data_IF_674536653440
#
_entry.id   IF_674536653440
#
_cell.length_a   1.000
_cell.length_b   1.000
_cell.length_c   1.000
_cell.angle_alpha   90.00
_cell.angle_beta   90.00
_cell.angle_gamma   90.00
#
_symmetry.space_group_name_H-M   'P 1'
#
loop_
_entity.id
_entity.type
_entity.pdbx_description
1 polymer ?
#
# COMPACT_ATOMS: atom_id res chain seq x y z
N UNK A 1 29.96 -5.07 -1.49
CA UNK A 1 28.97 -5.48 -0.73
C UNK A 1 27.21 -4.25 -0.62
N UNK A 2 27.47 -3.38 -0.10
CA UNK A 2 26.37 -2.48 0.06
C UNK A 2 25.51 -2.08 -0.89
N UNK A 3 26.42 -1.86 -2.31
CA UNK A 3 25.76 -1.45 -3.43
C UNK A 3 25.25 -2.71 -4.33
N UNK A 4 25.73 -3.97 -4.19
CA UNK A 4 24.89 -5.07 -4.59
C UNK A 4 23.73 -5.29 -3.89
N UNK A 5 23.70 -5.41 -2.57
CA UNK A 5 22.79 -5.69 -1.66
C UNK A 5 21.50 -4.51 -1.76
N UNK A 6 21.75 -3.20 -2.55
CA UNK A 6 20.71 -2.16 -2.88
C UNK A 6 19.97 -2.58 -4.36
N UNK A 7 21.26 -2.79 -5.27
CA UNK A 7 20.75 -3.35 -6.31
C UNK A 7 20.02 -4.44 -6.40
N UNK A 8 20.28 -5.43 -5.49
CA UNK A 8 19.34 -6.76 -5.35
C UNK A 8 17.93 -6.65 -4.92
N UNK A 9 17.71 -5.24 -3.71
CA UNK A 9 16.37 -4.84 -3.22
C UNK A 9 15.55 -3.99 -4.54
N UNK A 10 16.52 -2.92 -5.13
CA UNK A 10 15.61 -2.78 -6.49
C UNK A 10 15.32 -3.19 -7.82
N UNK A 11 15.82 -4.34 -7.75
CA UNK A 11 15.58 -5.64 -9.06
C UNK A 11 14.35 -6.25 -8.22
N UNK A 12 14.51 -6.87 -6.85
CA UNK A 12 13.13 -7.53 -6.08
C UNK A 12 12.27 -6.34 -6.46
N UNK A 13 12.26 -5.32 -5.79
CA UNK A 13 11.24 -4.14 -5.82
C UNK A 13 10.42 -4.27 -7.11
N UNK A 14 11.63 -4.42 -8.24
CA UNK A 14 10.92 -3.79 -9.84
C UNK A 14 9.99 -4.79 -9.91
N UNK A 15 10.22 -6.61 -10.25
CA UNK A 15 9.64 -7.30 -10.22
C UNK A 15 8.63 -7.58 -9.36
N UNK A 16 8.78 -7.45 -7.87
CA UNK A 16 7.01 -7.31 -7.53
C UNK A 16 6.26 -6.44 -7.80
N UNK A 17 6.71 -5.30 -8.37
CA UNK A 17 5.38 -3.97 -8.69
C UNK A 17 5.44 -4.50 -10.24
N UNK A 18 6.03 -5.21 -10.93
CA UNK A 18 4.93 -6.11 -11.90
C UNK A 18 4.58 -7.09 -11.48
N UNK A 19 4.28 -7.67 -10.59
CA UNK A 19 3.75 -9.00 -10.50
C UNK A 19 4.22 -10.32 -10.75
N UNK A 20 5.80 -10.30 -11.11
CA UNK A 20 6.76 -10.75 -10.99
C UNK A 20 7.18 -11.59 -9.41
N UNK A 21 6.20 -12.12 -8.54
CA UNK A 21 6.53 -12.66 -7.56
C UNK A 21 7.22 -13.33 -7.18
N UNK A 22 7.59 -14.53 -8.56
CA UNK A 22 9.28 -15.39 -8.51
C UNK A 22 10.38 -15.26 -8.22
N UNK A 23 10.17 -14.06 -9.86
CA UNK A 23 11.62 -13.22 -9.63
C UNK A 23 11.72 -12.60 -8.42
N UNK A 24 11.10 -11.65 -7.99
CA UNK A 24 11.13 -10.97 -6.92
C UNK A 24 11.59 -11.85 -5.42
N UNK A 25 11.23 -12.63 -5.55
CA UNK A 25 11.30 -13.79 -4.24
C UNK A 25 12.78 -14.46 -4.52
N UNK A 26 13.39 -14.60 -5.18
CA UNK A 26 14.61 -15.17 -6.09
C UNK A 26 15.49 -13.95 -5.98
N UNK A 27 15.16 -12.85 -6.01
CA UNK A 27 16.08 -11.63 -5.81
C UNK A 27 16.57 -11.27 -4.44
N UNK A 28 15.16 -11.79 -3.59
CA UNK A 28 15.10 -11.74 -1.99
C UNK A 28 16.30 -12.62 -1.36
N UNK A 29 16.62 -13.69 -2.17
CA UNK A 29 17.07 -14.99 -1.80
C UNK A 29 18.78 -14.57 -1.69
N UNK A 30 18.62 -14.26 -3.17
CA UNK A 30 20.18 -13.65 -2.67
C UNK A 30 21.01 -12.31 -2.06
N UNK A 31 19.76 -11.63 -1.92
CA UNK A 31 19.87 -10.46 -1.03
C UNK A 31 20.29 -11.00 0.50
N UNK A 32 19.31 -11.72 1.14
CA UNK A 32 19.39 -12.60 2.51
C UNK A 32 20.95 -12.67 2.26
N UNK A 33 21.50 -13.90 1.31
CA UNK A 33 22.76 -14.41 0.98
C UNK A 33 23.70 -13.53 1.53
N UNK A 34 23.45 -12.63 0.49
CA UNK A 34 24.62 -11.59 0.71
C UNK A 34 24.89 -10.82 2.08
N UNK A 35 23.63 -10.60 3.02
CA UNK A 35 23.39 -9.74 3.80
C UNK A 35 23.76 -10.93 5.32
N UNK A 36 24.00 -12.06 4.93
CA UNK A 36 24.06 -13.14 5.80
C UNK A 36 25.89 -13.18 6.28
N UNK A 37 26.43 -12.49 5.19
CA UNK A 37 27.93 -12.66 5.03
C UNK A 37 28.96 -11.49 5.99
N UNK A 38 27.71 -10.67 6.55
CA UNK A 38 27.94 -9.55 7.77
C UNK A 38 27.00 -8.94 8.10
N UNK A 39 26.84 -9.05 9.56
CA UNK A 39 25.97 -8.42 10.42
C UNK A 39 25.79 -7.28 10.25
N UNK A 40 26.56 -6.45 9.64
CA UNK A 40 26.28 -5.01 9.78
C UNK A 40 25.25 -4.58 8.51
N UNK A 41 25.36 -5.57 7.54
CA UNK A 41 24.74 -5.24 6.55
C UNK A 41 23.28 -6.13 6.59
N UNK A 42 23.48 -7.09 7.73
CA UNK A 42 22.04 -7.68 8.10
C UNK A 42 21.19 -6.82 8.57
N UNK A 43 21.81 -6.00 9.97
CA UNK A 43 21.20 -5.11 10.36
C UNK A 43 20.52 -3.86 9.69
N UNK A 44 21.25 -3.50 8.92
CA UNK A 44 20.99 -2.36 7.93
C UNK A 44 19.91 -2.56 6.73
N UNK A 45 19.77 -3.77 5.99
CA UNK A 45 18.81 -3.90 5.24
C UNK A 45 17.75 -5.13 5.77
N UNK A 46 17.55 -5.40 6.69
CA UNK A 46 17.08 -6.71 7.41
C UNK A 46 15.09 -6.07 6.97
N UNK A 47 14.87 -4.96 7.57
CA UNK A 47 13.66 -4.44 7.38
C UNK A 47 13.28 -4.30 5.90
N UNK A 48 14.21 -3.65 5.50
CA UNK A 48 13.62 -3.70 3.86
C UNK A 48 13.47 -4.78 2.85
N UNK A 49 14.32 -6.23 3.45
CA UNK A 49 13.98 -7.20 2.63
C UNK A 49 12.92 -7.70 3.57
N UNK A 50 12.22 -7.69 4.88
CA UNK A 50 10.96 -7.74 5.48
C UNK A 50 9.80 -7.50 4.85
N UNK A 51 9.87 -6.38 4.09
CA UNK A 51 9.01 -5.05 3.69
C UNK A 51 8.62 -6.04 2.16
N UNK A 52 9.32 -5.90 1.72
CA UNK A 52 9.07 -7.38 0.65
C UNK A 52 9.16 -8.51 0.16
N UNK A 53 9.55 -9.10 1.50
CA UNK A 53 9.18 -10.55 1.96
C UNK A 53 7.65 -10.65 2.06
N UNK A 54 7.33 -10.10 2.54
CA UNK A 54 5.91 -9.55 3.56
C UNK A 54 4.48 -9.44 2.18
N UNK A 55 5.34 -8.09 1.18
CA UNK A 55 4.57 -8.09 0.19
C UNK A 55 4.03 -9.43 -1.22
N UNK A 56 5.37 -9.77 -1.04
CA UNK A 56 5.59 -11.29 -1.30
C UNK A 56 4.56 -12.45 -0.88
N UNK A 57 4.82 -12.14 0.30
CA UNK A 57 3.78 -13.33 0.70
C UNK A 57 2.48 -12.56 0.67
N UNK A 58 2.06 -11.67 1.12
CA UNK A 58 0.62 -11.21 0.79
C UNK A 58 0.01 -11.08 -0.47
N UNK A 59 0.78 -10.70 -1.46
CA UNK A 59 -0.27 -10.57 -2.97
C UNK A 59 0.48 -12.35 -3.44
N UNK A 60 0.85 -13.68 -2.89
CA UNK A 60 0.40 -14.65 -3.45
C UNK A 60 -0.29 -15.26 -2.16
N UNK A 61 -1.42 -15.12 -1.73
CA UNK A 61 -2.17 -15.80 -0.76
C UNK A 61 -1.57 -15.98 0.56
N UNK A 62 -0.85 -15.42 1.00
CA UNK A 62 -0.17 -15.53 2.34
C UNK A 62 -0.93 -14.65 3.63
N UNK A 63 -1.82 -13.74 3.44
CA UNK A 63 -1.83 -12.77 4.04
C UNK A 63 -1.65 -12.64 5.57
N UNK A 64 -1.81 -13.50 5.99
CA UNK A 64 -1.86 -14.01 8.04
C UNK A 64 -0.24 -14.03 7.79
N UNK A 65 0.23 -14.94 7.52
CA UNK A 65 2.09 -14.89 7.31
C UNK A 65 2.13 -13.49 7.21
N UNK A 66 1.91 -12.51 6.25
CA UNK A 66 2.86 -11.27 5.50
C UNK A 66 2.11 -10.10 7.05
N UNK A 67 0.95 -10.47 7.29
CA UNK A 67 0.73 -9.36 8.83
C UNK A 67 1.71 -9.73 9.93
N UNK A 68 1.76 -11.00 10.32
CA UNK A 68 2.40 -12.10 11.14
C UNK A 68 4.05 -10.91 11.46
N UNK A 69 4.94 -11.16 10.08
CA UNK A 69 6.14 -10.89 9.40
C UNK A 69 6.16 -9.16 10.07
N UNK A 70 5.40 -8.68 9.16
CA UNK A 70 4.99 -7.08 9.44
C UNK A 70 4.99 -6.74 11.14
N UNK A 71 4.10 -7.37 11.74
CA UNK A 71 3.86 -7.15 13.28
C UNK A 71 5.39 -7.28 14.06
N UNK A 72 5.94 -8.75 13.74
CA UNK A 72 6.93 -8.90 14.45
C UNK A 72 8.39 -8.38 14.04
N UNK A 73 8.32 -7.79 12.85
CA UNK A 73 9.69 -6.96 12.18
C UNK A 73 9.12 -5.46 13.31
N UNK A 74 8.05 -5.10 13.25
CA UNK A 74 7.93 -3.60 14.09
C UNK A 74 8.18 -3.87 15.63
N UNK A 75 7.66 -4.56 16.08
CA UNK A 75 8.48 -5.55 17.86
C UNK A 75 9.38 -5.71 17.78
N UNK A 76 10.02 -6.15 17.01
CA UNK A 76 11.47 -6.93 17.28
C UNK A 76 12.75 -5.62 16.75
N UNK A 77 12.23 -4.67 16.33
CA UNK A 77 12.93 -3.13 15.70
C UNK A 77 13.44 -2.90 16.71
N UNK A 78 14.87 -3.31 16.83
CA UNK A 78 15.85 -1.84 17.86
C UNK A 78 16.33 -0.43 17.59
N UNK A 79 16.77 0.07 18.23
CA UNK A 79 16.90 1.40 18.15
C UNK A 79 17.43 2.24 17.08
N UNK A 80 18.38 1.02 16.10
CA UNK A 80 19.05 1.87 15.19
C UNK A 80 18.73 1.39 14.06
N UNK A 81 17.01 1.41 13.79
CA UNK A 81 16.51 1.48 12.39
C UNK A 81 16.57 2.42 12.13
N UNK A 82 16.36 2.81 10.48
CA UNK A 82 15.69 3.95 9.73
C UNK A 82 14.21 4.58 10.01
N UNK A 83 14.13 5.61 10.35
CA UNK A 83 12.82 5.82 10.64
C UNK A 83 11.81 5.34 9.29
N UNK A 84 12.65 6.01 8.41
CA UNK A 84 12.02 5.55 7.26
C UNK A 84 11.95 4.70 6.82
N UNK A 85 12.34 2.93 7.23
CA UNK A 85 11.70 2.28 7.47
C UNK A 85 10.96 1.17 7.92
N UNK A 86 10.55 2.17 9.39
CA UNK A 86 10.03 1.98 10.16
C UNK A 86 8.45 2.18 9.11
N UNK A 87 8.12 2.95 8.69
CA UNK A 87 7.29 4.19 8.46
C UNK A 87 6.79 3.11 7.20
N UNK A 88 7.49 2.85 6.32
CA UNK A 88 7.49 1.90 4.95
C UNK A 88 7.10 0.38 5.29
N UNK A 89 7.25 0.09 6.50
CA UNK A 89 6.68 -1.38 6.80
C UNK A 89 5.57 -1.45 8.01
N UNK A 90 5.05 -0.04 8.39
CA UNK A 90 4.10 0.40 9.02
C UNK A 90 2.52 1.10 8.11
N UNK A 91 3.15 1.65 7.07
CA UNK A 91 2.19 1.64 5.90
C UNK A 91 1.93 0.98 5.12
N UNK A 92 2.52 -0.78 4.73
CA UNK A 92 2.06 -1.70 3.93
C UNK A 92 1.70 -2.76 5.39
N UNK A 93 1.55 -2.68 6.76
CA UNK A 93 0.90 -3.09 7.34
C UNK A 93 -0.89 -2.66 7.77
N UNK A 94 -0.68 -1.23 7.41
CA UNK A 94 -1.92 -0.67 7.62
C UNK A 94 -2.29 -1.32 6.17
N UNK A 95 -2.04 -1.42 4.84
CA UNK A 95 -2.44 -1.77 3.95
C UNK A 95 -3.20 -2.96 4.42
N UNK A 96 -2.30 -4.04 4.80
CA UNK A 96 -2.73 -5.31 4.96
C UNK A 96 -4.21 -5.55 6.25
N UNK A 97 -4.34 -5.00 6.65
CA UNK A 97 -5.31 -5.24 8.14
C UNK A 97 -6.04 -4.39 7.10
N UNK A 98 -6.29 -3.16 6.38
CA UNK A 98 -7.40 -2.97 5.95
C UNK A 98 -8.10 -3.41 5.01
N UNK A 99 -7.33 -4.37 3.53
CA UNK A 99 -8.00 -5.11 2.82
C UNK A 99 -8.62 -6.06 3.44
N UNK A 100 -7.86 -7.04 4.58
CA UNK A 100 -8.08 -8.22 5.35
C UNK A 100 -9.58 -7.51 6.33
N UNK A 101 -10.15 -6.27 5.96
CA UNK A 101 -10.93 -6.39 6.99
C UNK A 101 -10.68 -5.67 8.72
N UNK A 102 -9.75 -5.95 8.80
CA UNK A 102 -9.16 -5.54 10.38
C UNK A 102 -9.30 -4.43 10.97
N UNK A 103 -9.95 -3.92 12.14
CA UNK A 103 -9.91 -2.92 12.66
C UNK A 103 -8.58 -2.06 13.38
N UNK A 104 -7.70 -3.22 13.57
CA UNK A 104 -6.12 -2.80 13.66
C UNK A 104 -5.54 -1.81 12.76
N UNK A 105 -5.93 -1.88 11.81
CA UNK A 105 -5.53 -1.02 11.08
C UNK A 105 -6.00 0.65 10.98
N UNK A 106 -7.07 0.98 12.08
CA UNK A 106 -7.18 2.15 12.86
C UNK A 106 -5.64 2.61 13.56
N UNK A 107 -5.35 1.64 15.03
CA UNK A 107 -4.90 1.45 15.26
C UNK A 107 -3.29 1.92 14.70
N UNK A 108 -2.92 0.87 13.95
CA UNK A 108 -1.46 1.39 13.24
C UNK A 108 -1.43 2.80 12.43
N UNK A 109 -2.63 3.08 11.97
CA UNK A 109 -2.82 4.37 11.32
C UNK A 109 -2.53 5.81 11.95
N UNK A 110 -2.92 5.65 13.27
CA UNK A 110 -2.81 6.55 14.57
C UNK A 110 -1.02 6.84 15.37
N UNK A 111 -0.57 5.71 14.98
CA UNK A 111 1.24 5.58 14.73
C UNK A 111 1.70 6.35 14.18
N UNK A 112 1.65 7.05 12.85
CA UNK A 112 2.00 7.91 11.91
C UNK A 112 1.76 8.93 12.42
N UNK A 113 2.74 9.59 13.41
CA UNK A 113 2.28 10.81 14.36
C UNK A 113 2.69 12.44 13.79
N UNK A 114 3.25 12.07 12.61
CA UNK A 114 4.13 13.15 12.16
C UNK A 114 2.93 14.11 11.39
N UNK A 115 3.24 15.42 11.17
CA UNK A 115 2.96 16.06 9.92
C UNK A 115 2.68 15.55 8.81
N UNK A 116 1.70 15.87 7.48
CA UNK A 116 2.40 15.98 6.35
C UNK A 116 3.58 16.71 5.79
N UNK A 117 3.61 17.84 6.23
CA UNK A 117 5.08 18.64 5.57
C UNK A 117 6.67 17.96 5.69
N UNK A 118 6.17 17.72 7.23
CA UNK A 118 7.21 16.33 7.82
C UNK A 118 7.77 15.60 6.56
N UNK A 119 6.68 14.61 6.66
CA UNK A 119 6.40 13.28 5.44
C UNK A 119 7.06 13.47 4.04
N UNK A 120 6.59 15.15 3.94
CA UNK A 120 7.11 15.47 2.32
C UNK A 120 8.54 15.52 2.66
N UNK A 121 9.23 16.05 3.14
CA UNK A 121 10.34 16.82 3.36
C UNK A 121 11.39 14.85 3.87
N UNK A 122 10.75 14.14 4.51
CA UNK A 122 11.87 13.22 4.65
C UNK A 122 11.69 11.67 3.87
N UNK A 123 10.24 11.17 3.75
CA UNK A 123 9.84 10.28 2.67
C UNK A 123 9.38 10.57 1.09
N UNK A 124 9.11 11.72 0.87
CA UNK A 124 8.89 12.42 -0.51
C UNK A 124 7.71 12.32 -0.57
N UNK A 125 6.94 13.31 -1.79
CA UNK A 125 5.74 13.95 -2.20
C UNK A 125 5.04 12.88 -2.17
N UNK A 126 5.22 11.37 -3.05
CA UNK A 126 4.24 10.35 -3.49
C UNK A 126 4.07 9.50 -2.47
N UNK A 127 5.00 9.41 -1.16
CA UNK A 127 4.76 8.54 -0.37
C UNK A 127 4.19 8.70 0.86
N UNK A 128 4.16 10.55 0.85
CA UNK A 128 2.19 11.30 1.49
C UNK A 128 1.56 11.19 0.91
N UNK A 129 1.42 11.03 -0.03
CA UNK A 129 0.05 11.33 -1.24
C UNK A 129 -0.24 10.05 -0.87
N UNK A 130 0.24 8.76 -0.69
CA UNK A 130 -0.24 7.55 -1.08
C UNK A 130 -0.87 7.41 0.99
N UNK A 131 -0.19 7.77 2.09
CA UNK A 131 -0.43 7.67 3.40
C UNK A 131 -1.70 8.58 3.51
N UNK A 132 -1.98 9.08 2.81
CA UNK A 132 -3.05 10.56 2.77
C UNK A 132 -4.43 9.32 2.23
N UNK A 133 -3.60 8.99 1.23
CA UNK A 133 -5.22 8.00 0.68
C UNK A 133 -5.06 6.44 1.51
N UNK A 134 -4.38 6.05 2.09
CA UNK A 134 -4.40 4.78 3.00
C UNK A 134 -5.31 5.43 4.05
N UNK A 135 -5.09 6.90 4.68
CA UNK A 135 -5.94 7.35 5.61
C UNK A 135 -7.36 7.50 5.43
N UNK A 136 -8.07 7.76 4.24
CA UNK A 136 -9.28 8.19 3.42
C UNK A 136 -9.68 7.16 3.58
N UNK A 137 -8.82 5.65 3.09
CA UNK A 137 -9.47 4.49 2.66
C UNK A 137 -9.87 3.95 4.28
N UNK A 138 -9.15 3.59 4.83
CA UNK A 138 -8.94 2.91 6.18
C UNK A 138 -10.12 3.52 7.00
N UNK A 139 -10.49 5.07 7.21
CA UNK A 139 -11.58 5.67 7.93
C UNK A 139 -13.05 5.22 7.00
N UNK A 140 -13.24 5.33 5.81
CA UNK A 140 -14.09 4.70 4.93
C UNK A 140 -14.24 3.40 5.20
N UNK A 141 -13.22 2.77 5.21
CA UNK A 141 -13.65 1.10 5.43
C UNK A 141 -14.16 0.55 6.43
N UNK A 142 -13.97 1.43 7.81
CA UNK A 142 -14.60 1.23 9.39
C UNK A 142 -16.03 2.44 9.49
N UNK A 143 -16.29 3.03 8.44
CA UNK A 143 -17.59 3.79 9.05
C UNK A 143 -17.20 4.77 9.32
N UNK A 144 -15.81 5.22 10.02
CA UNK A 144 -15.88 6.77 10.22
C UNK A 144 -16.20 8.03 8.38
N UNK A 145 -17.45 8.14 8.32
CA UNK A 145 -17.48 8.62 6.92
C UNK A 145 -17.09 10.22 7.26
N UNK A 146 -17.80 10.81 8.12
CA UNK A 146 -16.97 12.19 8.09
C UNK A 146 -15.73 12.78 8.22
N UNK A 147 -15.04 11.92 9.19
CA UNK A 147 -13.62 11.89 9.10
C UNK A 147 -12.82 11.70 7.66
N UNK A 148 -13.08 10.35 7.46
CA UNK A 148 -12.69 9.87 5.59
C UNK A 148 -13.07 11.18 4.79
N UNK A 149 -14.49 11.87 4.68
CA UNK A 149 -14.65 13.16 3.90
C UNK A 149 -13.89 14.32 4.12
N UNK A 150 -13.13 14.28 5.46
CA UNK A 150 -12.64 16.05 6.22
C UNK A 150 -11.29 15.53 5.66
N UNK A 151 -10.51 14.15 5.75
CA UNK A 151 -9.65 13.95 4.72
C UNK A 151 -9.27 14.24 3.63
N UNK A 152 -10.79 13.57 2.57
CA UNK A 152 -10.55 13.81 1.16
C UNK A 152 -10.64 15.32 0.55
N UNK A 153 -11.36 16.13 1.51
CA UNK A 153 -11.22 17.38 1.30
C UNK A 153 -9.92 18.39 1.45
N UNK A 154 -9.34 17.94 2.68
CA UNK A 154 -7.51 17.96 3.22
C UNK A 154 -6.81 17.63 1.91
N UNK A 155 -7.02 16.31 1.20
CA UNK A 155 -6.22 16.29 0.67
C UNK A 155 -6.60 16.53 -0.70
N UNK A 156 -7.38 16.67 -1.48
CA UNK A 156 -7.43 17.49 -2.52
C UNK A 156 -6.88 18.78 -2.58
N UNK A 157 -7.58 19.93 -1.55
CA UNK A 157 -6.79 21.10 -1.08
C UNK A 157 -5.14 21.27 -1.34
N UNK A 158 -4.33 19.60 -1.01
CA UNK A 158 -2.78 19.89 -0.25
C UNK A 158 -2.38 19.55 -1.99
N UNK A 159 -2.88 18.50 -2.62
CA UNK A 159 -2.46 17.44 -3.59
C UNK A 159 -2.46 17.84 -4.77
N UNK A 160 -4.10 18.38 -5.16
CA UNK A 160 -4.40 18.18 -6.68
C UNK A 160 -3.55 19.15 -7.60
N UNK A 161 -2.91 20.13 -7.05
CA UNK A 161 -2.28 20.90 -7.91
C UNK A 161 -0.73 20.13 -8.40
N UNK A 162 -0.66 19.04 -7.45
CA UNK A 162 1.29 18.32 -7.76
C UNK A 162 0.68 17.10 -8.59
N UNK A 163 -0.50 16.62 -8.32
CA UNK A 163 -0.95 15.79 -9.16
C UNK A 163 -1.47 15.77 -10.56
N UNK A 164 -1.97 17.22 -10.94
CA UNK A 164 -2.13 17.42 -11.77
C UNK A 164 -1.04 18.16 -12.73
N UNK A 165 0.29 18.37 -11.68
CA UNK A 165 1.63 18.75 -12.80
C UNK A 165 2.16 17.84 -13.04
N UNK A 166 2.31 16.60 -12.43
CA UNK A 166 3.09 15.24 -12.72
C UNK A 166 2.19 14.24 -13.32
N UNK A 167 0.96 14.21 -14.06
CA UNK A 167 0.00 13.59 -14.55
C UNK A 167 0.23 12.25 -13.92
N UNK A 168 -0.44 12.79 -12.50
CA UNK A 168 -1.22 11.77 -11.90
C UNK A 168 -2.50 11.88 -11.60
N UNK A 169 -3.53 12.30 -12.62
CA UNK A 169 -5.08 12.24 -12.60
C UNK A 169 -5.65 11.45 -11.76
N UNK A 170 -5.16 9.98 -12.43
CA UNK A 170 -5.76 9.03 -12.15
C UNK A 170 -6.05 8.42 -10.37
N UNK A 171 -5.38 9.15 -9.45
CA UNK A 171 -5.40 9.79 -8.14
C UNK A 171 -6.72 10.10 -7.54
N UNK A 172 -7.27 11.40 -8.18
CA UNK A 172 -8.04 12.59 -8.30
C UNK A 172 -9.48 11.56 -8.94
N UNK A 173 -9.40 10.80 -10.23
CA UNK A 173 -10.57 9.99 -10.53
C UNK A 173 -10.89 8.97 -9.01
N UNK A 174 -9.58 8.46 -8.75
CA UNK A 174 -10.09 7.32 -8.01
C UNK A 174 -10.91 8.48 -6.45
N UNK A 175 -10.40 9.13 -6.36
CA UNK A 175 -11.36 9.73 -4.83
C UNK A 175 -12.34 10.20 -5.33
N UNK A 176 -12.70 11.02 -6.35
CA UNK A 176 -14.27 10.94 -7.04
C UNK A 176 -14.82 9.69 -6.83
N UNK A 177 -14.32 8.72 -7.27
CA UNK A 177 -15.28 7.46 -6.93
C UNK A 177 -15.87 6.89 -5.49
N UNK A 178 -14.49 7.34 -4.61
CA UNK A 178 -14.45 7.11 -3.24
C UNK A 178 -15.57 8.11 -2.32
N UNK A 179 -15.84 9.37 -3.03
CA UNK A 179 -16.54 10.85 -2.73
C UNK A 179 -18.08 10.25 -2.74
N UNK A 180 -18.31 9.90 -4.23
CA UNK A 180 -19.63 9.66 -4.96
C UNK A 180 -20.23 8.19 -3.52
N UNK A 181 -19.31 7.18 -3.13
CA UNK A 181 -19.53 5.97 -2.70
C UNK A 181 -19.61 6.68 -1.20
N UNK A 182 -19.13 7.16 -0.61
CA UNK A 182 -19.25 7.94 1.24
C UNK A 182 -20.40 8.93 0.77
N UNK A 183 -20.77 9.66 0.18
CA UNK A 183 -22.11 10.11 0.06
C UNK A 183 -23.17 9.39 0.05
N UNK A 184 -23.51 8.59 -0.53
CA UNK A 184 -24.49 7.53 -0.99
C UNK A 184 -23.96 6.07 -1.08
N UNK A 185 -23.69 5.05 -0.29
CA UNK A 185 -22.96 4.19 -0.09
C UNK A 185 -24.03 2.90 -1.23
N UNK A 186 -25.38 2.99 -1.48
CA UNK A 186 -26.33 2.42 -2.33
C UNK A 186 -25.69 2.50 -4.21
N UNK A 187 -24.98 3.66 -3.81
CA UNK A 187 -24.25 3.67 -5.43
C UNK A 187 -23.28 2.30 -6.34
N UNK A 188 -22.83 1.98 -4.68
CA UNK A 188 -22.54 0.63 -5.53
C UNK A 188 -22.40 -0.67 -6.00
N UNK A 189 -24.32 -0.47 -6.06
CA UNK A 189 -24.75 -1.44 -7.00
C UNK A 189 -25.61 -0.87 -8.17
N UNK A 190 -25.47 0.11 -8.27
CA UNK A 190 -25.80 0.65 -9.31
C UNK A 190 -24.83 0.55 -10.66
N UNK A 191 -25.22 -0.02 -11.97
CA UNK A 191 -24.55 -0.92 -12.76
C UNK A 191 -23.47 0.66 -13.52
N UNK A 192 -23.80 1.53 -13.51
CA UNK A 192 -22.73 3.11 -14.22
C UNK A 192 -21.73 3.38 -13.17
N UNK A 193 -22.22 2.97 -11.99
CA UNK A 193 -20.65 3.02 -10.79
C UNK A 193 -20.03 2.31 -11.02
N UNK A 194 -20.08 0.82 -11.15
CA UNK A 194 -19.35 -0.34 -11.11
C UNK A 194 -18.54 -0.21 -12.66
N UNK A 195 -19.51 0.38 -13.77
CA UNK A 195 -18.53 0.27 -15.06
C UNK A 195 -17.51 1.48 -14.91
N UNK A 196 -17.43 2.62 -14.14
CA UNK A 196 -16.83 3.52 -13.69
C UNK A 196 -15.68 3.58 -12.98
N UNK A 197 -16.17 2.71 -12.25
CA UNK A 197 -14.54 1.99 -11.07
C UNK A 197 -13.89 1.08 -11.97
N UNK A 198 -14.48 -0.01 -12.60
CA UNK A 198 -13.74 -1.01 -13.55
C UNK A 198 -12.95 -0.78 -14.57
N UNK A 199 -13.49 0.56 -15.01
CA UNK A 199 -13.02 1.13 -16.33
C UNK A 199 -11.53 1.73 -15.56
N UNK A 200 -11.40 1.99 -14.42
CA UNK A 200 -9.80 2.24 -13.68
C UNK A 200 -8.98 1.30 -14.06
N UNK A 201 -9.05 -0.18 -14.01
CA UNK A 201 -8.23 -1.40 -14.53
C UNK A 201 -7.99 -0.87 -16.12
N UNK A 202 -8.27 -0.78 -16.27
CA UNK A 202 -8.22 -0.39 -18.11
C UNK A 202 -6.99 0.10 -18.61
N UNK A 203 -6.46 0.45 -17.46
CA UNK A 203 -5.61 1.96 -17.76
C UNK A 203 -4.15 1.24 -17.43
N UNK A 204 -3.43 1.39 -18.54
CA UNK A 204 -2.12 0.48 -18.04
C UNK A 204 -1.26 1.00 -16.90
N UNK A 205 -1.55 2.47 -16.61
CA UNK A 205 -0.98 3.28 -15.67
C UNK A 205 -1.46 2.98 -13.85
N UNK A 206 -2.72 2.10 -14.36
CA UNK A 206 -2.83 1.42 -12.98
C UNK A 206 -2.90 0.21 -12.72
N UNK A 207 -1.96 -0.45 -13.75
CA UNK A 207 -1.59 -2.20 -13.74
C UNK A 207 -0.58 -2.04 -11.90
N UNK A 208 -0.29 -1.44 -11.03
CA UNK A 208 0.46 -1.68 -9.92
C UNK A 208 -0.44 -1.93 -9.09
N UNK A 209 0.49 -3.25 -8.48
CA UNK A 209 0.08 -3.68 -6.85
C UNK A 209 -0.88 -2.78 -5.92
N UNK A 210 -0.29 -1.65 -5.98
CA UNK A 210 -0.98 -0.44 -5.00
C UNK A 210 -2.12 -0.13 -5.18
N UNK A 211 -1.97 0.23 -6.65
CA UNK A 211 -2.66 1.04 -7.29
C UNK A 211 -4.24 0.27 -7.34
N UNK A 212 -4.00 -1.19 -7.82
CA UNK A 212 -4.94 -1.99 -7.62
C UNK A 212 -5.42 -2.62 -6.35
N UNK A 213 -4.96 -2.37 -5.51
CA UNK A 213 -5.11 -2.67 -4.04
C UNK A 213 -6.55 -1.51 -3.38
N UNK A 214 -6.44 -0.04 -3.91
CA UNK A 214 -7.04 1.14 -4.64
C UNK A 214 -8.71 0.29 -4.77
N UNK A 215 -8.36 -0.29 -5.90
CA UNK A 215 -9.03 -0.43 -6.54
C UNK A 215 -10.41 -1.14 -6.19
N UNK A 216 -9.52 -2.52 -5.54
CA UNK A 216 -9.99 -3.71 -5.08
C UNK A 216 -10.98 -3.31 -3.92
N UNK A 217 -10.36 -2.24 -3.15
CA UNK A 217 -10.98 -2.11 -2.33
C UNK A 217 -12.88 -1.48 -2.75
N UNK A 218 -12.73 -0.61 -3.88
CA UNK A 218 -14.33 -0.10 -4.06
C UNK A 218 -14.73 -1.14 -4.56
N UNK A 219 -14.24 -2.01 -5.24
CA UNK A 219 -14.86 -3.40 -5.67
C UNK A 219 -15.31 -4.17 -4.60
N UNK A 220 -14.52 -4.37 -3.60
CA UNK A 220 -15.14 -4.77 -2.24
C UNK A 220 -16.28 -4.32 -2.05
N UNK A 221 -16.71 -2.90 -2.05
CA UNK A 221 -17.70 -2.56 -1.39
C UNK A 221 -19.40 -3.16 -2.26
N UNK A 222 -19.19 -3.68 -3.12
CA UNK A 222 -20.62 -4.36 -3.75
C UNK A 222 -20.14 -5.78 -3.98
N UNK A 223 -19.02 -6.65 -3.92
CA UNK A 223 -18.53 -7.75 -3.78
C UNK A 223 -18.53 -8.33 -2.32
N UNK A 224 -19.32 -9.73 -1.90
CA UNK A 224 -19.48 -10.02 -0.67
C UNK A 224 -18.18 -10.39 -0.19
N UNK A 225 -16.99 -9.52 -0.59
CA UNK A 225 -15.85 -10.20 -0.32
C UNK A 225 -14.76 -8.76 0.42
N UNK A 226 -13.66 -9.32 0.82
CA UNK A 226 -13.18 -8.23 1.21
C UNK A 226 -11.96 -8.05 0.62
N UNK A 227 -11.55 -6.43 0.59
CA UNK A 227 -10.44 -6.25 -0.44
C UNK A 227 -9.02 -7.03 -0.74
N UNK A 228 -8.84 -8.11 0.05
CA UNK A 228 -8.16 -8.56 -0.19
C UNK A 228 -8.03 -9.72 -1.15
N UNK A 229 -8.97 -10.36 -1.03
CA UNK A 229 -9.79 -11.18 -2.03
C UNK A 229 -9.61 -10.81 -3.21
N UNK A 230 -10.53 -9.67 -3.43
CA UNK A 230 -10.52 -8.93 -4.68
C UNK A 230 -9.17 -8.74 -5.43
N UNK A 231 -8.40 -8.19 -4.56
CA UNK A 231 -6.53 -7.58 -5.10
C UNK A 231 -6.06 -8.87 -5.21
N UNK A 232 -6.13 -9.77 -4.72
CA UNK A 232 -5.26 -11.38 -5.24
C UNK A 232 -6.08 -12.02 -6.16
N UNK A 233 -7.70 -11.66 -6.63
CA UNK A 233 -7.89 -12.43 -8.34
C UNK A 233 -7.58 -11.65 -9.02
N UNK A 234 -7.67 -10.05 -8.90
CA UNK A 234 -6.99 -9.05 -9.62
C UNK A 234 -5.77 -9.60 -10.18
N UNK A 235 -4.69 -9.22 -8.97
CA UNK A 235 -3.19 -9.52 -9.54
C UNK A 235 -2.85 -11.33 -9.96
N UNK A 236 -3.68 -12.38 -10.06
CA UNK A 236 -3.41 -13.33 -10.40
C UNK A 236 -4.02 -13.62 -11.48
N UNK A 237 -5.63 -13.05 -11.60
CA UNK A 237 -5.82 -12.74 -13.48
C UNK A 237 -5.04 -12.56 -14.56
N UNK A 238 -4.16 -11.38 -13.97
CA UNK A 238 -3.73 -10.46 -14.72
C UNK A 238 -2.06 -11.13 -14.70
N UNK A 239 -1.70 -12.30 -14.60
CA UNK A 239 -0.17 -12.78 -14.70
C UNK A 239 -0.32 -14.29 -15.73
#
# INVERSE_FOLDING_TARGET
LFYHISILYFLANFHLRRKDFAESASYLGEMMDLMATDSSYHALFYLRYQLLSALNLFFTGYADDATTLLKASLSSNKHSSKPEDIEDLRIALILFLALGNDREALKQLSLLTRSDAWYEKKMGMLWTIRKNLMEILVHAQFSNVELAMSRLVSFRRRYKKYLLKTSEERVLFYLKLVEKYLQKPDIAFEAAYRREVLSQMDRAENNDIFTLSFIAWLIACWEKKTGYEVVLGLVQDNN
#
